data_IF_492051607911
#
_entry.id   IF_492051607911
#
_cell.length_a   1.000
_cell.length_b   1.000
_cell.length_c   1.000
_cell.angle_alpha   90.00
_cell.angle_beta   90.00
_cell.angle_gamma   90.00
#
_symmetry.space_group_name_H-M   'P 1'
#
loop_
_entity.id
_entity.type
_entity.pdbx_description
1 polymer ?
#
# COMPACT_ATOMS: atom_id res chain seq x y z
N UNK A 1 -7.40 -2.82 -11.67
CA UNK A 1 -6.79 -4.09 -11.01
C UNK A 1 -7.71 -4.97 -12.57
N UNK A 2 -5.99 -5.48 -13.11
CA UNK A 2 -6.33 -6.57 -14.11
C UNK A 2 -7.03 -7.94 -13.63
N UNK A 3 -7.55 -8.52 -14.24
CA UNK A 3 -8.27 -9.72 -13.64
C UNK A 3 -7.45 -10.67 -13.56
N UNK A 4 -6.15 -10.94 -13.33
CA UNK A 4 -5.02 -11.89 -12.82
C UNK A 4 -4.57 -10.99 -11.64
N UNK A 5 -4.27 -9.90 -11.35
CA UNK A 5 -4.00 -8.95 -9.98
C UNK A 5 -5.06 -9.19 -8.93
N UNK A 6 -6.20 -9.62 -9.92
CA UNK A 6 -7.72 -9.34 -9.17
C UNK A 6 -7.59 -10.85 -8.40
N UNK A 7 -6.99 -11.71 -9.67
CA UNK A 7 -7.54 -13.43 -9.03
C UNK A 7 -5.98 -13.83 -7.91
N UNK A 8 -5.24 -12.92 -8.32
CA UNK A 8 -4.09 -13.30 -6.75
C UNK A 8 -4.29 -12.19 -5.31
N UNK A 9 -5.31 -10.92 -5.61
CA UNK A 9 -5.83 -10.19 -4.71
C UNK A 9 -6.44 -11.46 -3.66
N UNK A 10 -7.65 -11.70 -4.25
CA UNK A 10 -8.80 -12.49 -3.80
C UNK A 10 -8.27 -14.05 -3.33
N UNK A 11 -7.28 -14.43 -3.66
CA UNK A 11 -6.24 -15.37 -3.25
C UNK A 11 -5.97 -15.44 -2.32
N UNK A 12 -5.09 -14.72 -1.84
CA UNK A 12 -4.48 -14.09 -0.36
C UNK A 12 -5.53 -14.11 0.59
N UNK A 13 -5.45 -14.84 1.28
CA UNK A 13 -6.57 -14.85 2.79
C UNK A 13 -6.06 -14.26 3.80
N UNK A 14 -6.88 -13.29 4.47
CA UNK A 14 -6.84 -12.51 4.97
C UNK A 14 -8.42 -11.61 5.65
N UNK A 15 -8.12 -12.26 6.90
CA UNK A 15 -9.42 -11.06 7.74
C UNK A 15 -9.82 -9.77 7.57
N UNK A 16 -8.82 -9.20 7.30
CA UNK A 16 -9.01 -7.55 7.42
C UNK A 16 -8.75 -7.18 5.93
N UNK A 17 -9.46 -5.97 5.92
CA UNK A 17 -9.10 -5.04 4.74
C UNK A 17 -7.79 -4.91 4.12
N UNK A 18 -7.98 -5.62 2.76
CA UNK A 18 -6.32 -6.04 1.77
C UNK A 18 -6.20 -4.57 1.45
N UNK A 19 -6.43 -3.26 1.55
CA UNK A 19 -5.96 -2.12 0.65
C UNK A 19 -4.32 -2.19 0.97
N UNK A 20 -3.44 -2.69 1.85
CA UNK A 20 -2.18 -2.39 1.65
C UNK A 20 -1.34 -3.60 0.51
N UNK A 21 -2.09 -4.25 0.34
CA UNK A 21 -1.68 -5.49 -1.19
C UNK A 21 -0.87 -4.91 -2.31
N UNK A 22 -1.87 -3.90 -3.03
CA UNK A 22 -1.14 -2.91 -4.04
C UNK A 22 0.06 -2.40 -3.54
N UNK A 23 0.23 -2.30 -2.29
CA UNK A 23 1.79 -1.48 -1.85
C UNK A 23 2.65 -2.94 -1.41
N UNK A 24 2.42 -3.58 -1.45
CA UNK A 24 3.79 -4.50 -1.44
C UNK A 24 3.87 -4.95 -2.76
N UNK A 25 2.45 -5.13 -3.79
CA UNK A 25 3.17 -5.41 -5.16
C UNK A 25 4.07 -4.25 -5.67
N UNK A 26 3.78 -3.29 -5.02
CA UNK A 26 4.45 -1.72 -5.94
C UNK A 26 5.94 -1.98 -5.65
N UNK A 27 6.25 -2.30 -3.82
CA UNK A 27 7.80 -2.17 -3.69
C UNK A 27 8.23 -3.53 -4.36
N UNK A 28 7.76 -4.51 -4.71
CA UNK A 28 8.02 -5.68 -5.33
C UNK A 28 8.57 -5.64 -6.51
N UNK A 29 7.90 -4.78 -7.21
CA UNK A 29 8.09 -4.03 -8.86
C UNK A 29 9.13 -3.12 -8.92
N UNK A 30 9.10 -2.31 -8.28
CA UNK A 30 10.46 -1.59 -7.44
C UNK A 30 11.98 -1.99 -7.47
N UNK A 31 11.87 -2.75 -6.84
CA UNK A 31 13.23 -3.96 -6.46
C UNK A 31 13.53 -4.54 -8.04
N UNK A 32 12.64 -5.37 -8.48
CA UNK A 32 12.46 -6.05 -9.99
C UNK A 32 12.96 -5.05 -10.80
N UNK A 33 12.68 -4.06 -11.02
CA UNK A 33 13.21 -3.05 -12.08
C UNK A 33 14.40 -2.36 -12.06
N UNK A 34 14.76 -1.98 -10.35
CA UNK A 34 16.22 -2.51 -10.14
C UNK A 34 16.89 -3.33 -10.50
N UNK A 35 16.72 -4.39 -10.49
CA UNK A 35 17.43 -5.79 -10.83
C UNK A 35 17.72 -6.14 -12.31
N UNK A 36 16.40 -5.62 -13.12
CA UNK A 36 16.57 -5.16 -14.78
C UNK A 36 17.08 -3.75 -14.97
N UNK A 37 17.48 -3.30 -14.27
CA UNK A 37 18.72 -2.01 -14.74
C UNK A 37 18.03 -0.97 -14.67
N UNK A 38 16.43 -0.97 -14.80
CA UNK A 38 15.56 0.29 -14.90
C UNK A 38 15.64 1.77 -13.95
N UNK A 39 16.03 0.99 -12.82
CA UNK A 39 16.59 2.16 -11.95
C UNK A 39 18.06 1.86 -11.46
N UNK A 40 18.60 2.69 -11.74
CA UNK A 40 20.21 3.06 -11.69
C UNK A 40 20.75 2.81 -10.54
N UNK A 41 20.41 3.43 -9.38
CA UNK A 41 21.09 3.43 -8.02
C UNK A 41 20.01 3.04 -6.76
N UNK A 42 20.92 2.56 -5.70
CA UNK A 42 19.65 1.96 -4.71
C UNK A 42 19.19 2.96 -3.81
N UNK A 43 19.90 4.39 -4.34
CA UNK A 43 19.91 5.66 -3.47
C UNK A 43 18.16 5.93 -4.21
N UNK A 44 17.78 5.89 -5.74
CA UNK A 44 17.01 6.42 -5.89
C UNK A 44 15.63 5.09 -5.64
N UNK A 45 15.81 3.98 -5.69
CA UNK A 45 14.67 2.96 -4.82
C UNK A 45 14.21 3.78 -3.76
N UNK A 46 15.19 3.57 -3.36
CA UNK A 46 15.19 3.85 -1.72
C UNK A 46 14.05 5.37 -1.83
N UNK A 47 14.08 6.25 -2.37
CA UNK A 47 13.44 7.38 -2.28
C UNK A 47 12.31 7.19 -2.99
N UNK A 48 11.85 6.02 -4.05
CA UNK A 48 10.78 5.61 -4.66
C UNK A 48 10.17 5.25 -2.92
N UNK A 49 10.81 3.89 -2.25
CA UNK A 49 10.23 3.87 -1.24
C UNK A 49 9.58 4.44 -0.30
N UNK A 50 10.71 5.65 -0.03
CA UNK A 50 10.22 6.27 1.13
C UNK A 50 8.70 7.26 0.33
N UNK A 51 8.33 7.69 -0.82
CA UNK A 51 7.37 8.27 -0.98
C UNK A 51 6.21 7.47 -1.06
N UNK A 52 6.52 6.23 -1.19
CA UNK A 52 5.61 5.11 -1.25
C UNK A 52 4.78 4.92 0.56
N UNK A 53 5.50 5.19 1.15
CA UNK A 53 5.52 4.76 2.40
C UNK A 53 4.82 5.71 2.84
N UNK A 54 4.90 7.22 2.55
CA UNK A 54 4.15 8.16 2.88
C UNK A 54 2.83 8.33 2.09
N UNK A 55 2.38 7.99 0.98
CA UNK A 55 1.46 7.66 0.56
C UNK A 55 0.73 6.46 1.15
N UNK A 56 1.28 5.15 1.54
CA UNK A 56 0.57 4.52 2.30
C UNK A 56 0.04 5.04 3.55
N UNK A 57 0.88 5.98 4.21
CA UNK A 57 0.58 6.57 5.68
C UNK A 57 -0.78 6.94 5.39
N UNK A 58 -1.15 8.01 3.99
CA UNK A 58 -2.30 8.85 4.37
C UNK A 58 -3.54 7.88 4.11
N UNK A 59 -3.41 6.79 3.31
CA UNK A 59 -4.63 5.49 3.45
C UNK A 59 -4.33 5.17 4.63
N UNK A 60 -3.87 4.69 5.67
CA UNK A 60 -3.76 4.37 6.99
C UNK A 60 -4.76 5.62 7.60
N UNK A 61 -4.14 6.87 7.95
CA UNK A 61 -4.94 7.89 8.10
C UNK A 61 -6.52 7.99 7.79
N UNK A 62 -6.75 7.85 6.84
CA UNK A 62 -8.36 7.74 6.05
C UNK A 62 -8.84 6.39 6.47
N UNK A 63 -8.16 5.24 6.63
CA UNK A 63 -8.56 4.03 7.56
C UNK A 63 -8.71 4.51 9.04
N UNK A 64 -8.10 5.40 9.89
CA UNK A 64 -8.11 5.39 10.88
C UNK A 64 -9.35 6.54 11.12
N UNK A 65 -9.86 7.55 10.55
CA UNK A 65 -11.06 8.48 10.22
C UNK A 65 -12.33 7.38 10.31
N UNK A 66 -12.00 6.58 9.39
CA UNK A 66 -13.12 5.67 9.32
C UNK A 66 -13.57 4.73 10.85
N UNK A 67 -12.42 4.25 10.69
CA UNK A 67 -12.51 3.12 12.37
C UNK A 67 -12.93 3.74 13.32
N UNK A 68 -12.52 5.12 13.77
CA UNK A 68 -12.60 5.42 15.01
C UNK A 68 -13.12 7.15 14.80
N UNK A 69 -14.60 6.73 14.96
CA UNK A 69 -15.31 7.78 14.60
C UNK A 69 -15.23 9.02 16.02
N UNK A 70 -15.75 10.04 16.09
CA UNK A 70 -16.19 11.03 17.23
C UNK A 70 -16.99 10.00 17.93
N UNK A 71 -16.76 10.25 19.22
CA UNK A 71 -17.19 10.02 20.43
C UNK A 71 -18.47 10.09 20.73
N UNK A 72 -19.75 8.96 20.58
CA UNK A 72 -20.99 9.18 21.24
C UNK A 72 -21.52 9.92 21.53
N UNK A 73 -20.75 9.94 22.51
CA UNK A 73 -21.22 11.16 23.78
C UNK A 73 -21.23 12.58 23.72
N UNK A 74 -20.18 12.85 22.79
CA UNK A 74 -20.39 14.41 22.28
C UNK A 74 -21.15 14.52 21.16
N UNK A 75 -22.09 13.43 20.57
CA UNK A 75 -22.49 14.03 19.43
C UNK A 75 -24.69 13.36 19.76
N UNK A 76 -24.38 12.76 20.88
CA UNK A 76 -25.84 12.86 22.33
C UNK A 76 -26.22 13.90 22.75
#
# INVERSE_FOLDING_TARGET
>A
MTPDERKVYESIRSPHLKYWIPVVWFSNLAVKAREEGRIKDSIDLQLIHQEMNVFRTWCATLFGYDWVGIPLVYTQ
#
